data_IF_026768925928
#
_entry.id   IF_026768925928
#
_cell.length_a   1.000
_cell.length_b   1.000
_cell.length_c   1.000
_cell.angle_alpha   90.00
_cell.angle_beta   90.00
_cell.angle_gamma   90.00
#
_symmetry.space_group_name_H-M   'P 1'
#
loop_
_entity.id
_entity.type
_entity.pdbx_description
1 polymer ?
#
# COMPACT_ATOMS: atom_id res chain seq x y z
N UNK A 1 -37.90 9.49 44.56
CA UNK A 1 -36.82 10.20 43.98
C UNK A 1 -35.58 9.26 43.36
N UNK A 2 -35.96 8.69 42.28
CA UNK A 2 -34.50 8.43 41.53
C UNK A 2 -33.44 8.90 41.36
N UNK A 3 -32.61 8.09 42.01
CA UNK A 3 -30.98 8.73 42.07
C UNK A 3 -30.56 8.63 40.45
N UNK A 4 -29.96 9.81 39.88
CA UNK A 4 -28.92 10.23 38.71
C UNK A 4 -27.64 8.81 39.06
N UNK A 5 -27.67 8.37 38.24
CA UNK A 5 -26.48 7.16 38.05
C UNK A 5 -25.55 7.84 37.02
N UNK A 6 -24.43 7.98 36.98
CA UNK A 6 -22.95 7.91 36.64
C UNK A 6 -22.56 8.85 35.45
N UNK A 7 -21.54 9.57 35.37
CA UNK A 7 -20.82 10.52 34.42
C UNK A 7 -21.01 9.87 33.17
N UNK A 8 -21.13 10.46 31.66
CA UNK A 8 -21.03 9.88 30.65
C UNK A 8 -19.88 10.19 29.66
N UNK A 9 -18.83 10.71 30.41
CA UNK A 9 -17.47 10.67 29.71
C UNK A 9 -16.40 9.93 29.43
N UNK A 10 -17.37 8.68 29.58
CA UNK A 10 -15.81 7.62 29.45
C UNK A 10 -16.13 6.47 28.39
N UNK A 11 -17.30 6.56 27.61
CA UNK A 11 -17.85 5.57 27.45
C UNK A 11 -17.09 5.00 25.63
N UNK A 12 -16.95 6.30 24.62
CA UNK A 12 -16.42 6.10 23.71
C UNK A 12 -15.21 5.48 23.15
N UNK A 13 -14.15 6.15 24.37
CA UNK A 13 -12.88 5.96 24.69
C UNK A 13 -12.83 4.08 24.49
N UNK A 14 -13.76 3.57 25.33
CA UNK A 14 -13.39 2.45 25.72
C UNK A 14 -14.30 1.77 25.01
N UNK A 15 -14.81 1.97 24.04
CA UNK A 15 -15.65 0.95 23.09
C UNK A 15 -14.47 1.44 21.61
N UNK A 16 -13.92 1.99 21.42
CA UNK A 16 -12.71 2.16 20.67
C UNK A 16 -11.91 1.69 21.39
N UNK A 17 -11.38 1.47 22.15
CA UNK A 17 -10.23 0.45 22.52
C UNK A 17 -10.71 -0.86 22.35
N UNK A 18 -11.66 -1.39 22.97
CA UNK A 18 -12.30 -2.71 22.85
C UNK A 18 -12.50 -3.07 21.73
N UNK A 19 -13.00 -2.12 20.46
CA UNK A 19 -12.96 -2.56 19.29
C UNK A 19 -11.20 -2.57 18.52
N UNK A 20 -10.70 -2.37 19.09
CA UNK A 20 -9.18 -2.15 18.60
C UNK A 20 -8.59 -3.40 19.33
N UNK A 21 -8.81 -3.62 20.29
CA UNK A 21 -8.25 -5.26 21.16
C UNK A 21 -8.65 -6.36 20.39
N UNK A 22 -10.32 -6.33 20.05
CA UNK A 22 -11.26 -7.36 19.29
C UNK A 22 -10.06 -7.17 18.29
N UNK A 23 -9.92 -6.62 17.27
CA UNK A 23 -9.54 -6.08 16.04
C UNK A 23 -7.88 -7.06 16.13
N UNK A 24 -7.38 -6.68 17.38
CA UNK A 24 -5.74 -7.36 17.25
C UNK A 24 -5.62 -8.56 17.22
N UNK A 25 -6.50 -9.05 18.17
CA UNK A 25 -6.66 -10.52 18.24
C UNK A 25 -7.60 -11.35 17.01
N UNK A 26 -8.03 -10.46 16.10
CA UNK A 26 -8.70 -11.54 15.42
C UNK A 26 -7.64 -11.21 14.30
N UNK A 27 -6.39 -10.38 14.49
CA UNK A 27 -5.56 -10.19 13.41
C UNK A 27 -4.60 -10.90 13.43
N UNK A 28 -4.30 -11.14 14.66
CA UNK A 28 -3.04 -12.04 14.85
C UNK A 28 -3.64 -13.71 14.50
N UNK A 29 -4.63 -13.79 15.44
CA UNK A 29 -5.23 -15.74 14.87
C UNK A 29 -4.88 -15.39 13.34
N UNK A 30 -5.37 -14.60 12.64
CA UNK A 30 -5.06 -14.72 11.01
C UNK A 30 -3.54 -14.63 10.63
N UNK A 31 -2.90 -14.21 11.03
CA UNK A 31 -1.52 -13.80 11.16
C UNK A 31 -0.60 -14.87 11.10
N UNK A 32 -0.87 -15.73 12.22
CA UNK A 32 -0.34 -17.08 12.48
C UNK A 32 -0.84 -18.24 11.84
N UNK A 33 -1.71 -18.21 11.70
CA UNK A 33 -2.72 -19.30 11.15
C UNK A 33 -2.12 -19.28 9.22
N UNK A 34 -2.12 -17.89 8.53
CA UNK A 34 -1.00 -17.68 7.10
C UNK A 34 0.42 -17.79 7.42
N UNK A 35 0.91 -17.82 8.92
CA UNK A 35 2.59 -17.89 8.62
C UNK A 35 2.76 -19.84 8.60
N UNK A 36 1.70 -20.44 9.41
CA UNK A 36 1.72 -21.43 9.16
C UNK A 36 1.55 -22.56 7.79
N UNK A 37 1.20 -21.53 6.65
CA UNK A 37 0.71 -22.51 5.70
C UNK A 37 1.81 -22.21 4.86
N UNK A 38 2.51 -23.60 4.04
CA UNK A 38 3.19 -23.64 3.28
C UNK A 38 3.03 -23.16 2.01
N UNK A 39 2.04 -22.63 1.53
CA UNK A 39 1.63 -22.10 0.05
C UNK A 39 2.32 -20.90 0.01
N UNK A 40 2.81 -20.24 -1.07
CA UNK A 40 3.32 -19.14 -1.43
C UNK A 40 1.89 -18.66 -2.07
N UNK A 41 0.51 -18.95 -2.38
CA UNK A 41 -0.61 -18.61 -2.58
C UNK A 41 -1.44 -19.01 -1.91
N UNK A 42 -2.42 -17.69 -1.85
CA UNK A 42 -3.61 -18.02 -1.21
C UNK A 42 -4.58 -18.25 -1.82
N UNK A 43 -5.12 -19.39 -2.81
CA UNK A 43 -6.50 -19.72 -3.58
C UNK A 43 -7.62 -18.94 -2.89
N UNK A 44 -8.31 -18.29 -3.77
CA UNK A 44 -10.00 -18.22 -3.43
C UNK A 44 -10.41 -18.33 -2.47
N UNK A 45 -10.75 -19.62 -3.04
CA UNK A 45 -11.14 -21.24 -2.59
C UNK A 45 -11.12 -20.91 -0.82
N UNK A 46 -9.72 -20.55 -0.36
CA UNK A 46 -9.56 -20.09 0.90
C UNK A 46 -9.53 -18.64 1.73
N UNK A 47 -9.98 -18.14 0.85
CA UNK A 47 -10.38 -16.63 1.51
C UNK A 47 -10.91 -16.51 2.87
N UNK A 48 -12.35 -17.48 2.42
CA UNK A 48 -12.69 -17.81 3.76
C UNK A 48 -12.50 -17.99 5.08
N UNK A 49 -11.30 -19.14 5.01
CA UNK A 49 -10.77 -19.66 6.10
C UNK A 49 -9.69 -18.71 6.91
N UNK A 50 -9.76 -17.47 5.98
CA UNK A 50 -8.49 -16.38 6.66
C UNK A 50 -9.10 -15.05 6.85
N UNK A 51 -10.69 -15.01 6.74
CA UNK A 51 -11.61 -13.79 6.76
C UNK A 51 -11.15 -12.89 6.15
N UNK A 52 -11.01 -13.43 4.30
CA UNK A 52 -10.37 -12.34 3.71
C UNK A 52 -11.40 -12.21 2.52
N UNK A 53 -11.52 -10.78 2.38
CA UNK A 53 -12.40 -10.55 1.32
C UNK A 53 -11.82 -9.59 0.08
N UNK A 54 -11.49 -10.18 -0.70
CA UNK A 54 -10.62 -10.02 -2.20
C UNK A 54 -11.38 -9.39 -3.08
N UNK A 55 -11.51 -8.27 -3.50
CA UNK A 55 -12.68 -7.67 -4.98
C UNK A 55 -11.72 -7.01 -5.51
N UNK A 56 -11.85 -6.60 -6.91
CA UNK A 56 -11.28 -6.15 -7.81
C UNK A 56 -11.65 -4.71 -7.60
N UNK A 57 -9.72 -3.88 -7.58
CA UNK A 57 -9.78 -2.56 -7.68
C UNK A 57 -10.46 -1.73 -9.01
N UNK A 58 -11.71 -1.82 -9.14
CA UNK A 58 -12.27 -1.45 -10.67
C UNK A 58 -11.95 0.42 -10.44
N UNK A 59 -11.04 0.89 -11.64
CA UNK A 59 -10.81 2.42 -11.00
C UNK A 59 -10.56 2.94 -12.90
N UNK A 60 -11.43 3.25 -13.41
CA UNK A 60 -11.31 4.23 -14.68
C UNK A 60 -10.92 3.41 -16.08
N UNK A 61 -12.01 2.58 -16.18
CA UNK A 61 -12.32 2.43 -17.83
C UNK A 61 -13.15 2.77 -18.03
N UNK A 62 -12.92 4.39 -19.03
CA UNK A 62 -14.13 5.08 -19.62
C UNK A 62 -15.61 5.35 -18.69
N UNK A 63 -16.25 5.90 -19.24
CA UNK A 63 -17.87 6.65 -18.83
C UNK A 63 -18.77 5.55 -17.75
N UNK A 64 -18.11 4.55 -17.77
CA UNK A 64 -18.96 3.48 -17.32
C UNK A 64 -18.70 1.90 -16.14
N UNK A 65 -17.57 2.55 -15.62
CA UNK A 65 -17.08 1.78 -14.65
C UNK A 65 -17.72 2.68 -13.13
N UNK A 66 -18.45 1.73 -12.61
CA UNK A 66 -18.94 2.06 -11.20
C UNK A 66 -18.57 1.38 -10.22
N UNK A 67 -18.20 2.10 -9.45
CA UNK A 67 -17.56 1.64 -7.83
C UNK A 67 -18.26 0.42 -7.44
N UNK A 68 -17.55 -0.40 -6.80
CA UNK A 68 -18.50 -1.54 -6.40
C UNK A 68 -19.38 -1.36 -5.33
N UNK A 69 -20.33 -2.03 -5.11
CA UNK A 69 -21.27 -1.40 -3.49
C UNK A 69 -20.73 -1.62 -2.43
N UNK A 70 -20.46 -0.69 -1.40
CA UNK A 70 -19.77 -1.04 -0.26
C UNK A 70 -18.11 -0.67 -0.41
N UNK A 71 -17.65 -0.15 -1.74
CA UNK A 71 -16.45 0.18 -1.92
C UNK A 71 -15.98 1.53 -0.47
N UNK A 72 -15.51 0.68 0.36
CA UNK A 72 -14.87 2.07 1.38
C UNK A 72 -12.97 2.40 0.50
N UNK A 73 -13.18 3.79 0.38
CA UNK A 73 -12.41 4.72 -0.23
C UNK A 73 -11.31 5.05 1.12
N UNK A 74 -10.21 4.69 0.78
CA UNK A 74 -8.88 5.30 1.96
C UNK A 74 -7.89 5.91 0.86
N UNK A 75 -8.17 5.41 -0.25
CA UNK A 75 -6.88 6.40 -1.10
C UNK A 75 -7.38 6.51 -2.54
N UNK A 76 -7.46 8.13 -2.83
CA UNK A 76 -7.85 8.33 -3.98
C UNK A 76 -6.78 8.91 -5.23
N UNK A 77 -7.15 7.93 -6.40
CA UNK A 77 -5.71 8.24 -7.35
C UNK A 77 -5.91 9.77 -7.80
N UNK A 78 -4.47 10.12 -8.08
CA UNK A 78 -4.65 11.63 -8.61
C UNK A 78 -4.66 11.39 -10.00
N UNK A 79 -5.68 12.59 -10.72
CA UNK A 79 -6.20 12.58 -12.33
C UNK A 79 -4.45 12.66 -13.31
N UNK A 80 -4.95 11.91 -14.33
CA UNK A 80 -3.74 11.89 -15.22
C UNK A 80 -3.26 13.60 -15.40
N UNK A 81 -4.23 14.68 -15.35
CA UNK A 81 -3.98 15.94 -15.99
C UNK A 81 -3.31 16.33 -15.23
N UNK A 82 -3.34 16.16 -13.43
CA UNK A 82 -3.11 16.64 -12.18
C UNK A 82 -1.26 16.10 -12.29
N UNK A 83 -1.36 14.89 -12.83
CA UNK A 83 0.30 14.38 -12.20
C UNK A 83 0.83 15.15 -13.63
N UNK A 84 0.50 14.77 -14.71
CA UNK A 84 1.02 15.75 -15.87
C UNK A 84 1.26 17.81 -15.35
N UNK A 85 0.87 18.02 -14.80
CA UNK A 85 1.11 19.09 -14.24
C UNK A 85 2.29 19.37 -13.02
N UNK A 86 2.94 18.17 -12.86
CA UNK A 86 4.45 17.59 -12.31
C UNK A 86 5.32 17.47 -13.15
N UNK A 87 5.50 17.93 -14.32
CA UNK A 87 6.48 17.73 -15.27
C UNK A 87 7.88 17.36 -14.52
N UNK A 88 8.43 16.02 -14.96
CA UNK A 88 10.05 16.40 -14.62
C UNK A 88 10.89 17.44 -14.92
N UNK A 89 11.83 17.16 -13.94
CA UNK A 89 12.63 18.78 -14.30
C UNK A 89 13.75 18.20 -14.66
N UNK A 90 14.01 18.58 -15.86
CA UNK A 90 15.47 18.34 -17.16
C UNK A 90 16.46 19.05 -16.41
N UNK A 91 16.30 20.02 -15.67
CA UNK A 91 17.48 20.67 -15.02
C UNK A 91 18.04 20.49 -14.10
N UNK A 92 17.87 18.89 -13.39
CA UNK A 92 18.07 18.01 -12.37
C UNK A 92 19.00 17.09 -12.76
N UNK A 93 20.32 17.38 -11.92
CA UNK A 93 21.49 16.22 -13.11
C UNK A 93 20.97 15.17 -12.39
N UNK A 94 20.29 14.37 -11.31
CA UNK A 94 20.17 13.49 -10.38
C UNK A 94 19.27 12.93 -11.29
N UNK A 95 17.91 13.47 -11.06
CA UNK A 95 17.18 13.53 -12.12
C UNK A 95 17.82 12.24 -13.41
N UNK A 96 17.91 13.38 -14.39
CA UNK A 96 18.23 13.00 -15.72
C UNK A 96 19.75 11.57 -15.50
N UNK A 97 20.20 11.60 -15.13
CA UNK A 97 20.72 10.11 -14.67
C UNK A 97 20.37 8.88 -14.81
N UNK A 98 19.14 9.23 -13.48
CA UNK A 98 18.45 8.07 -13.75
C UNK A 98 17.07 7.87 -14.42
N UNK A 99 16.84 8.95 -15.14
CA UNK A 99 16.06 8.79 -16.27
C UNK A 99 17.13 8.04 -17.42
N UNK A 100 18.37 8.16 -17.63
CA UNK A 100 19.26 7.84 -18.82
C UNK A 100 19.80 6.26 -18.66
N UNK A 101 19.82 6.02 -16.87
CA UNK A 101 19.98 4.77 -16.40
C UNK A 101 18.75 3.75 -17.03
N UNK A 102 17.47 4.19 -16.42
CA UNK A 102 16.26 3.84 -16.97
C UNK A 102 15.98 3.24 -18.40
N UNK A 103 16.71 4.33 -19.64
CA UNK A 103 16.81 4.22 -20.80
C UNK A 103 17.48 3.26 -21.34
N UNK A 104 18.59 3.32 -20.53
CA UNK A 104 19.96 2.62 -20.99
C UNK A 104 19.21 0.67 -20.56
N UNK A 105 18.33 0.73 -19.31
CA UNK A 105 18.06 -1.14 -19.50
C UNK A 105 16.89 -0.90 -20.22
N UNK A 106 16.17 -0.49 -20.05
CA UNK A 106 15.20 -0.74 -21.42
C UNK A 106 15.42 -1.44 -22.96
N UNK A 107 16.84 -0.14 -23.45
CA UNK A 107 17.11 -0.83 -24.37
C UNK A 107 18.73 -1.77 -24.19
N UNK A 108 18.92 -1.76 -23.27
CA UNK A 108 19.91 -3.00 -23.40
C UNK A 108 19.00 -4.58 -22.87
N UNK A 109 18.10 -4.11 -22.25
CA UNK A 109 17.00 -5.78 -21.96
C UNK A 109 16.12 -6.18 -22.90
N UNK A 110 16.46 -6.81 -23.82
CA UNK A 110 16.08 -8.27 -24.32
C UNK A 110 16.44 -9.52 -23.43
N UNK A 111 17.67 -8.91 -22.28
CA UNK A 111 17.69 -10.08 -20.48
C UNK A 111 17.70 -9.38 -19.49
N UNK A 112 16.43 -9.09 -19.15
CA UNK A 112 16.22 -9.14 -17.14
C UNK A 112 17.07 -10.85 -17.13
N UNK A 113 17.87 -10.80 -16.40
CA UNK A 113 18.97 -12.30 -16.39
C UNK A 113 18.12 -13.19 -15.59
N UNK A 114 18.47 -14.45 -15.28
CA UNK A 114 17.49 -15.92 -14.37
C UNK A 114 17.36 -15.30 -13.46
N UNK A 115 17.72 -14.22 -12.46
CA UNK A 115 16.74 -14.17 -11.34
C UNK A 115 15.97 -13.21 -11.04
N UNK A 116 14.52 -13.66 -10.98
CA UNK A 116 13.66 -13.32 -11.00
C UNK A 116 13.33 -12.14 -10.17
N UNK A 117 13.71 -12.50 -8.68
CA UNK A 117 13.57 -11.24 -8.04
C UNK A 117 14.58 -10.04 -8.38
N UNK A 118 15.55 -10.08 -8.70
CA UNK A 118 15.69 -8.36 -9.18
C UNK A 118 15.10 -8.73 -10.24
N UNK A 119 14.71 -8.63 -11.01
CA UNK A 119 13.78 -7.85 -11.95
C UNK A 119 12.23 -7.40 -11.17
N UNK A 120 11.89 -8.30 -10.61
CA UNK A 120 11.06 -7.60 -9.31
C UNK A 120 11.59 -6.37 -8.98
N UNK A 121 12.84 -5.92 -8.53
CA UNK A 121 13.56 -4.83 -8.04
C UNK A 121 13.91 -4.23 -8.33
N UNK A 122 14.19 -4.43 -10.15
CA UNK A 122 14.25 -3.00 -10.70
C UNK A 122 13.21 -2.45 -11.01
N UNK A 123 11.70 -3.08 -11.43
CA UNK A 123 10.79 -2.56 -11.68
C UNK A 123 10.55 -1.76 -10.60
N UNK A 124 10.52 -2.26 -9.21
CA UNK A 124 10.67 -1.18 -7.89
C UNK A 124 11.26 -0.59 -8.04
N UNK A 125 12.62 0.02 -8.71
CA UNK A 125 13.50 1.06 -8.40
C UNK A 125 12.88 2.17 -9.53
N UNK A 126 12.20 1.51 -10.35
CA UNK A 126 12.45 2.29 -11.56
C UNK A 126 10.60 3.24 -11.13
N UNK A 127 9.86 2.56 -10.89
CA UNK A 127 8.59 3.32 -10.31
C UNK A 127 8.96 4.34 -9.30
N UNK A 128 9.54 3.53 -7.48
CA UNK A 128 9.78 4.27 -6.69
C UNK A 128 11.12 5.82 -7.45
N UNK A 129 11.90 5.30 -8.00
CA UNK A 129 12.82 6.48 -8.55
C UNK A 129 11.63 7.74 -8.98
N UNK A 130 10.91 7.23 -9.91
CA UNK A 130 9.85 8.55 -10.60
C UNK A 130 8.80 9.02 -9.80
N UNK A 131 8.58 8.18 -8.31
CA UNK A 131 8.10 9.35 -7.27
C UNK A 131 8.68 10.12 -6.87
N UNK A 132 10.00 9.93 -6.13
CA UNK A 132 11.07 10.71 -6.03
C UNK A 132 12.00 11.73 -6.89
N UNK A 133 11.60 11.28 -8.20
CA UNK A 133 12.01 12.33 -8.80
C UNK A 133 11.77 13.80 -8.88
N UNK A 134 12.74 15.01 -9.09
CA UNK A 134 12.63 16.21 -8.85
C UNK A 134 11.46 16.52 -9.91
N UNK A 135 11.01 17.40 -9.88
CA UNK A 135 9.35 18.19 -10.59
C UNK A 135 9.65 19.29 -10.56
N UNK A 136 8.86 20.44 -11.90
CA UNK A 136 8.81 21.41 -11.85
C UNK A 136 7.39 21.68 -10.91
N UNK A 137 7.39 22.67 -10.03
CA UNK A 137 6.11 22.95 -9.35
C UNK A 137 5.84 24.63 -9.88
N UNK A 138 6.98 24.94 -9.92
CA UNK A 138 6.59 26.67 -11.11
C UNK A 138 8.26 27.05 -11.25
N UNK A 139 8.30 28.05 -12.25
CA UNK A 139 9.75 28.60 -12.86
C UNK A 139 10.92 28.78 -11.69
N UNK A 140 10.98 29.04 -10.62
CA UNK A 140 11.82 28.86 -8.98
C UNK A 140 11.88 27.56 -8.34
N UNK A 141 10.47 27.00 -8.66
CA UNK A 141 10.32 25.68 -6.82
C UNK A 141 10.22 24.58 -7.90
N UNK A 142 10.97 22.97 -6.88
CA UNK A 142 11.04 22.02 -7.32
C UNK A 142 10.55 21.20 -6.45
N UNK A 143 9.68 20.25 -6.69
CA UNK A 143 9.04 19.31 -5.61
C UNK A 143 8.84 17.64 -6.33
N UNK A 144 9.16 16.72 -5.08
CA UNK A 144 8.44 15.23 -5.53
C UNK A 144 7.03 15.10 -5.75
N UNK A 145 6.50 13.65 -5.79
CA UNK A 145 5.15 13.87 -5.76
C UNK A 145 5.24 13.18 -4.55
N UNK A 146 6.06 12.53 -3.78
CA UNK A 146 5.83 12.35 -2.15
C UNK A 146 5.80 13.68 -1.33
N UNK A 147 6.66 14.08 -1.75
CA UNK A 147 6.46 15.74 -0.67
C UNK A 147 5.07 16.34 -1.01
N UNK A 148 4.50 16.35 -2.39
CA UNK A 148 2.89 17.13 -2.55
C UNK A 148 1.87 16.61 -1.84
N UNK A 149 2.11 15.19 -1.82
CA UNK A 149 0.98 14.06 -1.31
C UNK A 149 1.01 13.91 0.35
N UNK A 150 1.63 14.41 0.79
CA UNK A 150 1.24 13.97 2.61
C UNK A 150 2.56 12.87 2.77
N UNK A 151 2.69 12.40 1.86
CA UNK A 151 4.32 10.72 2.51
C UNK A 151 5.04 11.58 2.96
N UNK A 152 5.71 10.47 3.70
CA UNK A 152 7.31 10.90 4.17
C UNK A 152 7.79 9.22 4.26
N UNK A 153 8.84 9.39 3.13
CA UNK A 153 9.63 7.95 3.33
C UNK A 153 9.88 7.52 4.49
N UNK A 154 9.62 6.44 4.77
CA UNK A 154 10.23 5.92 6.04
C UNK A 154 10.45 4.41 5.73
N UNK A 155 11.66 4.39 7.22
CA UNK A 155 12.14 3.14 7.04
C UNK A 155 11.22 1.65 7.43
N UNK A 156 11.53 0.96 7.33
CA UNK A 156 10.21 -0.44 8.08
C UNK A 156 10.51 -0.50 9.67
N UNK A 157 11.00 0.40 10.25
CA UNK A 157 11.26 0.42 11.78
C UNK A 157 9.64 0.62 12.67
N UNK A 158 9.44 0.36 13.41
CA UNK A 158 8.48 0.18 14.59
C UNK A 158 7.36 1.20 13.96
N UNK A 159 7.00 2.32 13.36
CA UNK A 159 6.23 3.34 12.90
C UNK A 159 5.30 2.42 11.65
N UNK A 160 5.81 1.30 10.85
CA UNK A 160 5.29 0.67 9.88
C UNK A 160 5.48 -0.84 10.37
N UNK A 161 6.41 -1.53 10.60
CA UNK A 161 6.39 -2.94 10.97
C UNK A 161 7.44 -3.33 12.47
N UNK A 162 6.29 -3.96 13.51
CA UNK A 162 7.19 -4.21 14.74
C UNK A 162 8.58 -5.40 14.56
N UNK A 163 9.09 -4.72 14.94
CA UNK A 163 10.95 -5.78 15.30
C UNK A 163 10.12 -7.40 15.15
N UNK A 164 8.90 -7.48 16.24
CA UNK A 164 8.50 -9.18 15.74
C UNK A 164 7.97 -9.87 14.47
N UNK A 165 8.09 -9.22 13.64
CA UNK A 165 7.72 -9.71 12.27
C UNK A 165 9.12 -9.43 11.47
N UNK A 166 10.04 -9.08 11.93
CA UNK A 166 11.22 -8.73 10.96
C UNK A 166 11.84 -9.95 10.27
N UNK A 167 11.96 -11.15 11.02
CA UNK A 167 12.51 -12.33 10.97
C UNK A 167 11.80 -12.98 9.89
N UNK A 168 10.32 -12.77 9.76
CA UNK A 168 9.52 -13.47 9.18
C UNK A 168 9.38 -12.93 7.92
N UNK A 169 9.31 -11.25 7.83
CA UNK A 169 9.25 -10.46 6.40
C UNK A 169 10.37 -10.40 6.03
N UNK A 170 11.75 -10.22 6.18
CA UNK A 170 12.49 -9.85 5.86
C UNK A 170 13.90 -10.74 5.77
N UNK A 171 13.97 -12.10 6.12
CA UNK A 171 14.72 -13.23 5.98
C UNK A 171 14.30 -14.03 4.86
N UNK A 172 13.01 -13.75 4.52
CA UNK A 172 12.92 -14.79 3.14
C UNK A 172 13.92 -13.86 1.79
N UNK A 173 14.40 -15.37 1.50
CA UNK A 173 14.86 -15.02 -0.21
C UNK A 173 14.28 -14.88 -1.43
N UNK A 174 13.45 -14.80 -0.84
CA UNK A 174 12.13 -15.38 -2.47
C UNK A 174 11.45 -13.77 -2.41
N UNK A 175 11.08 -13.32 -1.47
CA UNK A 175 10.40 -11.77 -1.04
C UNK A 175 10.54 -11.23 -0.01
N UNK A 176 10.57 -9.57 -0.10
CA UNK A 176 10.57 -8.82 1.17
C UNK A 176 10.27 -7.77 0.45
N UNK A 177 9.58 -6.95 1.69
CA UNK A 177 9.25 -5.38 1.95
C UNK A 177 10.57 -4.78 1.34
N UNK A 178 10.57 -4.00 0.35
CA UNK A 178 11.61 -2.88 0.13
C UNK A 178 11.60 -1.10 0.15
N UNK A 179 10.56 -0.67 -0.16
CA UNK A 179 10.66 0.70 0.65
C UNK A 179 9.09 0.85 1.24
N UNK A 180 9.27 2.19 2.05
CA UNK A 180 7.68 2.60 2.63
C UNK A 180 7.45 3.72 2.92
N UNK A 181 6.33 4.42 3.02
CA UNK A 181 5.96 5.82 2.96
C UNK A 181 4.74 5.42 4.18
N UNK A 182 4.67 6.44 5.35
CA UNK A 182 3.50 6.87 6.23
C UNK A 182 3.22 8.49 5.19
N UNK A 183 1.68 7.95 6.13
CA UNK A 183 0.89 9.49 6.11
C UNK A 183 2.09 10.66 6.77
N UNK A 184 1.97 11.84 7.20
CA UNK A 184 2.71 13.16 7.90
C UNK A 184 1.63 13.46 8.63
N UNK A 185 1.99 13.57 10.19
CA UNK A 185 1.80 13.20 11.13
C UNK A 185 1.06 14.62 11.59
N UNK A 186 1.08 15.72 10.88
CA UNK A 186 0.15 16.98 11.02
C UNK A 186 -0.84 16.23 9.65
N UNK A 187 -1.22 15.56 9.36
CA UNK A 187 -2.72 14.76 8.70
C UNK A 187 -3.30 14.03 9.29
N UNK A 188 -2.92 13.52 10.46
CA UNK A 188 -3.49 12.61 11.68
C UNK A 188 -4.30 11.40 10.91
N UNK A 189 -3.41 10.46 9.99
CA UNK A 189 -3.75 9.69 9.15
C UNK A 189 -2.82 8.79 9.16
N UNK A 190 -3.54 7.43 9.52
CA UNK A 190 -2.61 6.03 9.59
C UNK A 190 -2.77 5.14 8.82
N UNK A 191 -2.78 6.01 7.83
CA UNK A 191 -2.26 5.19 6.25
C UNK A 191 -0.91 5.10 6.16
N UNK A 192 -0.57 4.07 5.69
CA UNK A 192 0.58 3.41 5.10
C UNK A 192 0.66 3.20 3.77
N UNK A 193 1.84 2.90 3.06
CA UNK A 193 2.04 2.45 1.53
C UNK A 193 3.53 2.00 1.73
N UNK A 194 3.55 0.76 1.13
CA UNK A 194 4.99 -0.01 0.57
C UNK A 194 5.32 -0.86 -0.66
N UNK A 195 6.04 -1.33 -0.71
CA UNK A 195 6.71 -2.11 -2.37
C UNK A 195 6.91 -3.11 -1.51
N UNK A 196 6.73 -4.39 -2.51
CA UNK A 196 6.73 -5.89 -1.92
C UNK A 196 7.72 -6.25 -3.33
N UNK A 197 8.35 -6.78 -3.29
CA UNK A 197 9.16 -7.42 -4.46
C UNK A 197 9.01 -8.93 -4.12
N UNK A 198 9.08 -9.95 -5.29
CA UNK A 198 8.41 -11.09 -5.09
C UNK A 198 9.14 -11.81 -6.41
N UNK A 199 9.95 -12.78 -5.81
CA UNK A 199 10.31 -14.23 -7.15
C UNK A 199 9.13 -14.93 -7.71
N UNK A 200 7.97 -15.10 -6.93
CA UNK A 200 7.32 -15.92 -7.48
C UNK A 200 6.83 -14.96 -8.67
N UNK A 201 5.90 -15.98 -9.93
CA UNK A 201 5.33 -15.17 -10.96
C UNK A 201 4.06 -15.03 -10.64
N UNK A 202 3.39 -14.01 -11.25
CA UNK A 202 2.13 -13.53 -10.94
C UNK A 202 0.95 -14.56 -11.08
N UNK A 203 0.06 -14.40 -10.30
CA UNK A 203 -1.62 -14.74 -10.49
C UNK A 203 -2.45 -13.81 -10.36
N UNK A 204 -3.21 -13.31 -11.37
CA UNK A 204 -4.31 -12.55 -11.57
C UNK A 204 -5.72 -13.18 -10.07
N UNK A 205 -5.85 -14.20 -10.19
CA UNK A 205 -7.01 -14.51 -9.42
C UNK A 205 -6.31 -15.32 -8.08
N UNK A 206 -5.17 -15.03 -7.66
CA UNK A 206 -4.87 -15.38 -6.36
C UNK A 206 -3.95 -14.48 -5.68
N UNK A 207 -3.79 -13.85 -4.59
CA UNK A 207 -3.24 -13.22 -3.57
C UNK A 207 -1.76 -13.94 -3.40
N UNK A 208 -0.41 -13.33 -2.99
CA UNK A 208 0.72 -13.67 -2.88
C UNK A 208 0.74 -13.97 -1.21
N UNK A 209 1.25 -15.10 -0.67
CA UNK A 209 0.98 -15.05 1.07
C UNK A 209 1.64 -13.82 1.48
N UNK A 210 3.15 -14.08 0.84
CA UNK A 210 3.82 -12.23 1.54
C UNK A 210 3.05 -11.28 1.51
N UNK A 211 2.47 -10.57 0.48
CA UNK A 211 1.26 -9.70 0.37
C UNK A 211 0.19 -9.51 1.59
N UNK A 212 -0.44 -10.44 1.87
CA UNK A 212 -1.01 -10.52 3.25
C UNK A 212 -0.11 -10.00 4.54
N UNK A 213 1.07 -11.51 4.33
CA UNK A 213 1.07 -11.38 5.77
C UNK A 213 2.00 -10.02 5.91
N UNK A 214 2.51 -9.32 4.92
CA UNK A 214 2.84 -7.89 5.36
C UNK A 214 1.86 -6.76 5.42
N UNK A 215 0.89 -6.93 4.89
CA UNK A 215 -0.42 -6.30 5.10
C UNK A 215 -0.74 -6.65 6.80
N UNK A 216 -1.19 -7.40 6.83
CA UNK A 216 -1.91 -7.84 8.39
C UNK A 216 -0.28 -7.43 9.32
N UNK A 217 0.44 -7.65 8.85
CA UNK A 217 1.83 -7.03 10.04
C UNK A 217 1.67 -5.50 10.21
N UNK A 218 1.25 -4.94 9.10
CA UNK A 218 1.38 -3.38 9.13
C UNK A 218 0.49 -3.07 9.78
N UNK A 219 -0.89 -3.36 9.33
CA UNK A 219 -2.64 -3.31 10.30
C UNK A 219 -2.03 -3.03 12.03
N UNK A 220 -1.37 -4.66 12.41
CA UNK A 220 -1.66 -5.27 13.77
C UNK A 220 -0.61 -4.05 14.59
N UNK A 221 0.88 -4.02 13.75
CA UNK A 221 1.90 -2.66 14.52
C UNK A 221 0.90 -1.46 14.59
N UNK A 222 0.37 -0.64 13.67
CA UNK A 222 -0.21 0.47 14.01
C UNK A 222 -1.69 0.01 14.89
N UNK A 223 -2.28 -0.65 14.56
CA UNK A 223 -3.53 -0.79 15.44
C UNK A 223 -2.78 -1.43 17.31
N UNK A 224 -1.33 -1.35 17.69
CA UNK A 224 -1.23 -1.32 18.56
C UNK A 224 0.28 -0.08 19.38
N UNK A 225 -0.28 0.50 18.04
CA UNK A 225 0.59 2.01 18.35
C UNK A 225 -0.15 2.94 19.11
N UNK A 226 0.36 3.51 20.33
CA UNK A 226 -0.18 4.81 20.93
C UNK A 226 -0.69 6.22 20.08
N UNK A 227 0.57 6.29 18.89
CA UNK A 227 0.11 7.35 17.94
C UNK A 227 -1.63 7.24 17.26
N UNK A 228 -2.22 6.31 16.88
CA UNK A 228 -3.27 6.44 16.04
C UNK A 228 -4.89 5.61 16.98
N UNK A 229 -4.48 5.92 18.34
CA UNK A 229 -5.73 5.16 19.73
C UNK A 229 -6.74 5.79 19.20
N UNK A 230 -7.22 6.77 18.67
CA UNK A 230 -8.68 7.05 17.95
C UNK A 230 -8.71 6.76 16.65
N UNK A 231 -8.03 5.80 16.05
CA UNK A 231 -8.59 4.91 14.66
C UNK A 231 -9.16 3.57 14.73
N UNK A 232 -9.70 3.66 13.90
CA UNK A 232 -10.26 1.71 14.00
C UNK A 232 -9.86 1.07 12.77
N UNK A 233 -9.42 1.79 11.95
CA UNK A 233 -8.97 1.64 10.47
C UNK A 233 -7.19 2.02 10.24
N UNK A 234 -6.76 0.65 9.70
CA UNK A 234 -5.19 1.45 9.27
C UNK A 234 -5.46 1.14 8.13
N UNK A 235 -5.89 2.00 6.68
CA UNK A 235 -5.29 1.77 5.88
C UNK A 235 -3.77 1.54 5.03
N UNK A 236 -4.00 0.68 4.34
CA UNK A 236 -2.27 -0.12 3.61
C UNK A 236 -2.46 0.07 1.99
N UNK A 237 -1.80 0.47 1.56
CA UNK A 237 -1.55 0.63 0.14
C UNK A 237 0.18 -0.45 -0.59
N UNK A 238 -0.21 -1.55 -1.11
CA UNK A 238 0.64 -1.82 -1.59
C UNK A 238 0.97 -1.99 -3.07
N UNK A 239 2.22 -2.25 -3.02
CA UNK A 239 2.39 -1.95 -4.55
C UNK A 239 3.24 -3.25 -4.89
N UNK A 240 3.10 -4.42 -5.26
CA UNK A 240 3.44 -6.07 -5.39
C UNK A 240 4.20 -5.62 -6.34
N UNK A 241 5.20 -5.97 -6.88
CA UNK A 241 6.20 -6.33 -7.99
C UNK A 241 6.43 -7.91 -8.30
N UNK A 242 6.41 -8.57 -8.88
CA UNK A 242 6.63 -10.13 -9.59
C UNK A 242 7.88 -10.12 -10.36
N UNK A 243 8.67 -11.59 -9.99
CA UNK A 243 9.73 -11.44 -10.66
C UNK A 243 9.10 -12.29 -12.20
N UNK A 244 7.77 -12.28 -13.46
CA UNK A 244 8.02 -12.52 -14.26
C UNK A 244 7.31 -11.17 -15.21
N UNK A 245 8.25 -9.70 -14.42
CA UNK A 245 7.82 -8.97 -14.82
C UNK A 245 6.07 -7.72 -14.99
N UNK A 246 5.58 -8.49 -14.12
CA UNK A 246 4.13 -7.91 -13.46
C UNK A 246 4.34 -7.33 -12.31
N UNK A 247 3.64 -6.15 -11.92
CA UNK A 247 2.96 -5.61 -11.20
C UNK A 247 1.92 -5.58 -10.65
N UNK A 248 1.53 -4.94 -9.38
CA UNK A 248 -0.23 -4.81 -9.11
C UNK A 248 0.07 -4.16 -7.93
N UNK A 249 -1.47 -3.18 -7.69
CA UNK A 249 -1.75 -2.46 -6.15
C UNK A 249 -2.61 -2.87 -5.64
N UNK A 250 -2.45 -3.16 -4.50
CA UNK A 250 -3.41 -3.90 -3.49
C UNK A 250 -3.88 -2.49 -2.36
N UNK A 251 -4.68 -2.10 -1.98
CA UNK A 251 -5.27 -1.45 -1.01
C UNK A 251 -6.03 -1.94 -0.01
N UNK A 252 -6.10 -2.25 1.25
CA UNK A 252 -6.24 -3.07 2.37
C UNK A 252 -6.80 -2.20 3.53
N UNK A 253 -7.37 -3.07 4.13
CA UNK A 253 -7.93 -2.46 5.42
C UNK A 253 -8.56 -3.87 6.72
N UNK A 254 -8.26 -3.51 7.89
CA UNK A 254 -8.88 -4.48 8.47
C UNK A 254 -10.80 -3.70 9.37
N UNK A 255 -11.67 -4.62 8.96
CA UNK A 255 -13.14 -4.43 9.05
C UNK A 255 -14.08 -5.30 9.84
N UNK A 256 -14.92 -4.94 10.33
CA UNK A 256 -15.81 -5.80 10.90
C UNK A 256 -15.83 -7.54 10.77
N UNK A 257 -15.56 -7.72 9.49
CA UNK A 257 -15.40 -9.18 9.28
C UNK A 257 -14.26 -9.36 8.71
N UNK A 258 -13.14 -8.75 8.85
CA UNK A 258 -12.15 -9.30 8.67
C UNK A 258 -11.09 -8.20 7.68
N UNK A 259 -10.30 -9.17 7.11
CA UNK A 259 -9.47 -8.22 5.95
C UNK A 259 -10.12 -8.03 4.81
N UNK A 260 -10.28 -6.75 4.30
CA UNK A 260 -10.76 -6.52 2.69
C UNK A 260 -9.58 -6.17 1.93
N UNK A 261 -9.56 -6.81 0.95
CA UNK A 261 -8.20 -5.68 0.20
C UNK A 261 -8.88 -5.45 -1.49
N UNK A 262 -8.83 -5.10 -1.70
CA UNK A 262 -9.22 -4.38 -3.28
C UNK A 262 -7.71 -4.55 -4.45
N UNK A 263 -7.73 -5.45 -5.15
CA UNK A 263 -6.72 -5.63 -6.14
C UNK A 263 -6.93 -5.04 -7.62
N UNK A 264 -6.08 -4.90 -8.11
CA UNK A 264 -5.61 -3.98 -9.36
C UNK A 264 -5.86 -5.34 -10.04
N UNK A 265 -5.60 -5.31 -11.80
CA UNK A 265 -5.13 -6.13 -12.74
C UNK A 265 -3.80 -6.41 -12.79
N UNK A 266 -3.06 -6.85 -13.36
CA UNK A 266 -1.94 -7.04 -13.33
C UNK A 266 -1.24 -5.52 -14.15
N UNK A 267 -0.43 -5.20 -13.57
CA UNK A 267 -0.03 -4.37 -14.79
C UNK A 267 1.55 -4.87 -14.89
N UNK A 268 2.01 -4.96 -16.24
CA UNK A 268 3.04 -5.46 -17.20
C UNK A 268 4.16 -4.40 -17.38
N UNK A 269 5.17 -4.67 -17.32
CA UNK A 269 6.45 -4.26 -17.50
C UNK A 269 7.37 -5.16 -18.46
N UNK A 270 6.74 -5.91 -19.84
CA UNK A 270 7.56 -6.87 -20.48
C UNK A 270 8.02 -5.68 -21.78
N UNK A 271 7.79 -4.59 -21.99
CA UNK A 271 8.16 -3.96 -22.88
C UNK A 271 8.17 -2.30 -22.32
N UNK A 272 8.76 -1.46 -23.15
CA UNK A 272 8.54 -0.20 -22.27
C UNK A 272 7.52 0.80 -22.57
N UNK A 273 6.58 0.57 -23.70
CA UNK A 273 5.08 0.96 -23.87
C UNK A 273 4.09 0.58 -22.65
N UNK A 274 4.29 -0.43 -22.42
CA UNK A 274 3.61 -1.51 -21.52
C UNK A 274 3.96 -0.93 -20.10
N UNK A 275 5.36 -0.58 -19.27
CA UNK A 275 5.91 -0.68 -18.53
C UNK A 275 5.61 1.17 -18.28
N UNK A 276 5.27 2.15 -19.08
CA UNK A 276 5.03 3.61 -18.97
C UNK A 276 3.35 3.87 -18.70
N UNK A 277 2.65 2.86 -19.07
CA UNK A 277 1.36 2.92 -18.64
C UNK A 277 1.25 2.08 -17.05
N UNK A 278 2.16 1.50 -16.95
CA UNK A 278 1.99 0.88 -15.64
C UNK A 278 2.62 1.49 -14.74
N UNK A 279 3.36 2.76 -14.85
CA UNK A 279 4.38 3.42 -14.09
C UNK A 279 3.09 4.39 -13.74
N UNK A 280 2.86 4.49 -14.64
CA UNK A 280 1.36 6.32 -14.91
C UNK A 280 0.41 5.36 -13.93
N UNK A 281 0.13 4.65 -14.21
CA UNK A 281 -0.98 4.10 -13.21
C UNK A 281 -0.67 3.97 -11.94
N UNK A 282 0.46 3.32 -11.23
CA UNK A 282 1.13 3.37 -10.33
C UNK A 282 1.02 4.82 -9.20
N UNK A 283 2.08 5.32 -10.14
CA UNK A 283 2.23 6.69 -9.69
C UNK A 283 1.10 7.75 -9.34
N UNK A 284 -0.24 7.42 -10.06
CA UNK A 284 -1.49 8.22 -9.65
C UNK A 284 -1.98 7.84 -8.39
N UNK A 285 -1.54 6.98 -8.17
CA UNK A 285 -1.85 6.21 -6.22
C UNK A 285 -0.81 6.64 -5.53
N UNK A 286 -0.05 6.28 -5.93
CA UNK A 286 1.26 6.77 -5.11
C UNK A 286 1.23 8.06 -4.81
N UNK A 287 0.62 9.33 -5.47
CA UNK A 287 0.55 10.44 -5.39
C UNK A 287 -0.95 10.86 -5.41
N UNK A 288 -1.51 9.77 -4.73
CA UNK A 288 -3.06 10.16 -4.52
C UNK A 288 -3.22 10.86 -3.37
N UNK A 289 -4.23 11.17 -2.97
CA UNK A 289 -5.22 11.97 -1.80
C UNK A 289 -5.32 10.60 -0.77
N UNK A 290 -4.90 10.92 0.40
CA UNK A 290 -5.33 10.19 1.37
C UNK A 290 -6.73 10.19 2.15
N UNK A 291 -7.69 9.67 1.61
CA UNK A 291 -8.93 9.76 1.70
C UNK A 291 -9.88 8.90 3.18
N UNK A 292 -11.41 8.63 3.21
CA UNK A 292 -11.83 8.61 4.22
C UNK A 292 -11.74 8.76 5.76
N UNK A 293 -12.41 8.14 6.47
CA UNK A 293 -12.70 8.05 7.81
C UNK A 293 -12.17 7.02 8.35
N UNK A 294 -11.02 7.32 9.03
CA UNK A 294 -10.03 6.05 9.48
C UNK A 294 -10.55 6.34 11.38
N UNK A 295 -10.90 6.81 11.85
CA UNK A 295 -11.29 7.81 13.54
C UNK A 295 -12.95 7.28 13.61
N UNK A 296 -12.80 7.00 14.80
CA UNK A 296 -14.39 6.74 15.66
C UNK A 296 -14.45 8.40 15.82
N UNK A 297 -14.97 9.09 15.18
CA UNK A 297 -15.99 10.02 15.46
C UNK A 297 -16.97 10.40 16.00
N UNK A 298 -16.68 10.35 17.51
CA UNK A 298 -17.84 10.52 18.41
C UNK A 298 -18.58 11.99 18.02
N UNK A 299 -19.69 11.66 17.55
CA UNK A 299 -20.78 12.53 17.89
C UNK A 299 -20.73 13.72 18.64
N UNK A 300 -19.68 14.80 18.55
CA UNK A 300 -19.51 16.39 19.06
C UNK A 300 -20.64 17.12 18.46
N UNK A 301 -22.48 16.92 19.12
CA UNK A 301 -22.93 17.90 19.04
C UNK A 301 -23.33 18.49 20.76
#
# INVERSE_FOLDING_TARGET
>A
MPTLSKPLRGQPKAAILAKRDKFVDDLDDIYNKLLDTPDEYIDPESYENFKISCNHLYLYRGDDAREQANFERYFSPMSVNELQSYPINEDDKDTMEDLQLEQTLWEEHETLDDNRLDDAREMCRIVCGRFDFSRKLNDNETCTLWMRTGWIPSDFSKCILHDIFEDELFHSLKWHPNDAWRARFALSKPHVMFTLIHEYPSDDNKLLRGEVLAILATILTRLTSTEYQDHTVIPVQVLSFMGDKQARLLQAYFGDKGLVIYKSHLLSFQDPEAAEKSIEFLLRFMAGNLVGDTAVTGFFF
#
